data_IF_312756443593
#
_entry.id   IF_312756443593
#
_cell.length_a   1.000
_cell.length_b   1.000
_cell.length_c   1.000
_cell.angle_alpha   90.00
_cell.angle_beta   90.00
_cell.angle_gamma   90.00
#
_symmetry.space_group_name_H-M   'P 1'
#
loop_
_entity.id
_entity.type
_entity.pdbx_description
1 polymer ?
#
# COMPACT_ATOMS: atom_id res chain seq x y z
N UNK A 1 -11.97 6.15 -0.89
CA UNK A 1 -10.65 7.02 -0.08
C UNK A 1 -9.87 7.40 -1.14
N UNK A 2 -9.10 8.26 -1.12
CA UNK A 2 -7.93 8.84 -1.41
C UNK A 2 -6.41 8.66 -0.49
N UNK A 3 -5.57 8.26 -1.01
CA UNK A 3 -4.11 8.29 -0.18
C UNK A 3 -3.81 9.86 -0.73
N UNK A 4 -3.14 10.58 0.05
CA UNK A 4 -2.72 12.18 -0.26
C UNK A 4 -1.19 12.10 0.68
N UNK A 5 -1.03 13.45 0.13
CA UNK A 5 0.58 14.12 0.68
C UNK A 5 0.00 14.59 2.29
N UNK A 6 0.99 15.05 2.75
CA UNK A 6 1.10 15.11 4.45
C UNK A 6 0.58 16.81 4.29
N UNK A 7 0.97 17.32 3.29
CA UNK A 7 0.66 19.48 3.87
C UNK A 7 -0.96 19.25 3.25
N UNK A 8 -1.50 20.17 4.27
CA UNK A 8 -3.05 20.06 3.87
C UNK A 8 -3.29 21.00 2.76
N UNK A 9 -1.94 22.32 2.99
CA UNK A 9 -2.36 23.00 2.11
C UNK A 9 -1.73 22.71 0.40
N UNK A 10 -1.14 21.84 -0.04
CA UNK A 10 -0.85 21.15 -0.94
C UNK A 10 -2.14 20.26 -2.06
N UNK A 11 -2.81 19.75 -0.58
CA UNK A 11 -3.68 19.12 -0.71
C UNK A 11 -5.18 20.29 -0.83
N UNK A 12 -5.48 21.18 -0.79
CA UNK A 12 -6.20 21.94 -1.14
C UNK A 12 -5.68 22.87 -2.61
N UNK A 13 -4.79 22.72 -2.68
CA UNK A 13 -3.89 23.48 -3.77
C UNK A 13 -4.56 22.49 -5.08
N UNK A 14 -4.27 21.68 -5.16
CA UNK A 14 -4.48 20.03 -5.76
C UNK A 14 -5.79 19.82 -6.06
N UNK A 15 -6.51 19.98 -4.97
CA UNK A 15 -8.53 19.93 -5.33
C UNK A 15 -8.78 21.17 -5.73
N UNK A 16 -7.95 22.31 -5.97
CA UNK A 16 -8.90 23.46 -6.52
C UNK A 16 -8.63 23.29 -8.05
N UNK A 17 -6.87 23.07 -8.56
CA UNK A 17 -6.67 22.70 -10.00
C UNK A 17 -6.76 21.38 -10.21
N UNK A 18 -7.90 21.26 -9.74
CA UNK A 18 -8.53 19.43 -10.65
C UNK A 18 -7.43 18.76 -10.89
N UNK A 19 -6.55 18.54 -10.03
CA UNK A 19 -5.06 17.51 -10.38
C UNK A 19 -5.36 15.90 -9.89
N UNK A 20 -6.44 15.84 -8.72
CA UNK A 20 -7.26 14.25 -8.26
C UNK A 20 -8.05 13.71 -9.27
N UNK A 21 -7.55 12.86 -9.56
CA UNK A 21 -8.90 11.92 -10.15
C UNK A 21 -9.58 10.97 -9.12
N UNK A 22 -10.63 10.61 -10.27
CA UNK A 22 -11.67 9.86 -8.74
C UNK A 22 -11.54 8.58 -9.13
N UNK A 23 -10.69 7.65 -8.29
CA UNK A 23 -10.96 6.41 -7.82
C UNK A 23 -12.45 5.38 -8.23
N UNK A 24 -13.43 6.16 -8.65
CA UNK A 24 -14.62 5.42 -8.65
C UNK A 24 -14.94 5.71 -10.04
N UNK A 25 -14.32 6.41 -11.48
CA UNK A 25 -14.72 6.79 -12.69
C UNK A 25 -13.51 7.03 -13.34
N UNK A 26 -14.03 6.56 -14.71
CA UNK A 26 -12.52 7.26 -15.17
C UNK A 26 -11.86 8.06 -15.25
N UNK A 27 -12.91 9.69 -16.06
CA UNK A 27 -12.79 10.88 -16.45
C UNK A 27 -13.20 11.66 -14.87
N UNK A 28 -13.39 11.24 -13.83
CA UNK A 28 -13.75 12.26 -13.15
C UNK A 28 -12.76 12.43 -12.57
N UNK A 29 -13.07 14.42 -12.12
CA UNK A 29 -12.08 14.72 -11.21
C UNK A 29 -12.42 15.53 -9.97
N UNK A 30 -11.87 15.33 -8.81
CA UNK A 30 -12.27 15.35 -7.40
C UNK A 30 -11.96 16.62 -7.39
N UNK A 31 -13.27 17.61 -6.42
CA UNK A 31 -13.16 18.81 -6.44
C UNK A 31 -13.59 18.80 -4.45
N UNK A 32 -13.33 20.14 -3.91
CA UNK A 32 -13.35 20.01 -2.80
C UNK A 32 -14.67 19.96 -2.07
N UNK A 33 -15.13 19.26 -1.11
CA UNK A 33 -16.16 19.20 -1.14
C UNK A 33 -17.05 19.63 0.57
N UNK A 34 -15.93 19.19 1.82
CA UNK A 34 -16.47 19.55 3.47
C UNK A 34 -14.92 18.12 3.91
N UNK A 35 -15.37 18.20 5.36
CA UNK A 35 -14.14 17.26 6.10
C UNK A 35 -15.08 16.14 7.14
N UNK A 36 -14.21 15.37 7.24
CA UNK A 36 -14.41 13.72 7.91
C UNK A 36 -14.74 15.04 9.62
N UNK A 37 -15.21 14.22 10.11
CA UNK A 37 -15.22 14.14 11.88
C UNK A 37 -13.59 14.32 12.47
N UNK A 38 -12.95 15.07 13.00
CA UNK A 38 -12.04 15.37 13.67
C UNK A 38 -11.82 14.27 14.80
N UNK A 39 -10.65 13.68 14.59
CA UNK A 39 -9.80 12.59 15.40
C UNK A 39 -8.72 12.49 15.83
N UNK A 40 -8.26 11.59 17.00
CA UNK A 40 -7.06 12.10 17.63
C UNK A 40 -6.36 10.65 16.89
N UNK A 41 -5.07 10.83 16.62
CA UNK A 41 -4.22 9.82 16.20
C UNK A 41 -3.21 9.63 17.05
N UNK A 42 -2.58 8.55 17.76
CA UNK A 42 -1.50 8.27 18.62
C UNK A 42 -0.19 8.74 17.67
N UNK A 43 0.59 9.41 17.81
CA UNK A 43 1.77 9.86 17.59
C UNK A 43 1.56 11.30 16.87
N UNK A 44 0.72 11.99 16.87
CA UNK A 44 0.55 13.11 16.22
C UNK A 44 -0.13 14.95 17.78
N UNK A 45 0.31 15.38 17.67
CA UNK A 45 0.25 16.49 18.54
C UNK A 45 -1.53 17.06 18.24
N UNK A 46 -1.80 17.04 17.04
CA UNK A 46 -2.92 17.65 16.71
C UNK A 46 -4.22 16.62 16.10
N UNK A 47 -5.62 16.61 16.84
CA UNK A 47 -6.31 15.67 16.07
C UNK A 47 -5.92 16.00 14.20
N UNK A 48 -6.49 14.42 13.75
CA UNK A 48 -6.74 14.37 11.78
C UNK A 48 -7.60 15.14 12.03
N UNK A 49 -8.33 15.95 10.80
CA UNK A 49 -9.34 16.07 9.95
C UNK A 49 -9.37 15.99 8.70
N UNK A 50 -9.46 14.82 8.33
CA UNK A 50 -9.54 14.46 7.13
C UNK A 50 -10.54 15.35 6.14
N UNK A 51 -9.84 15.45 5.02
CA UNK A 51 -10.72 16.33 3.70
C UNK A 51 -11.47 15.38 3.09
N UNK A 52 -12.80 16.02 2.42
CA UNK A 52 -13.52 15.39 2.20
C UNK A 52 -13.40 15.78 0.37
N UNK A 53 -13.39 15.27 -0.76
CA UNK A 53 -13.67 15.47 -1.96
C UNK A 53 -14.98 15.11 -2.23
N UNK A 54 -15.55 15.32 -3.49
CA UNK A 54 -16.65 14.59 -4.43
C UNK A 54 -16.19 15.32 -5.97
N UNK A 55 -16.28 13.98 -6.16
CA UNK A 55 -16.33 13.47 -8.15
C UNK A 55 -17.02 14.77 -8.58
N UNK A 56 -16.44 15.77 -9.69
CA UNK A 56 -17.39 16.03 -10.21
C UNK A 56 -18.32 15.58 -11.41
N UNK A 57 -17.86 14.25 -11.86
CA UNK A 57 -18.46 13.49 -12.64
C UNK A 57 -19.64 12.65 -11.89
N UNK A 58 -19.08 11.74 -11.06
CA UNK A 58 -19.77 10.38 -10.82
C UNK A 58 -20.59 10.84 -9.26
N UNK A 59 -20.00 12.03 -8.61
CA UNK A 59 -20.83 12.78 -7.73
C UNK A 59 -20.35 11.76 -6.76
N UNK A 60 -19.67 10.78 -6.49
CA UNK A 60 -18.99 9.73 -5.22
C UNK A 60 -18.42 10.85 -4.49
N UNK A 61 -18.55 10.36 -3.13
CA UNK A 61 -17.55 11.13 -1.90
C UNK A 61 -16.29 10.57 -1.32
N UNK A 62 -15.29 11.05 -1.78
CA UNK A 62 -13.98 10.19 -1.14
C UNK A 62 -13.57 11.27 0.36
N UNK A 63 -12.87 10.28 1.36
CA UNK A 63 -11.91 10.88 2.32
C UNK A 63 -10.76 10.59 1.51
N UNK A 64 -10.15 11.83 1.84
CA UNK A 64 -8.54 12.38 1.60
C UNK A 64 -7.52 11.93 2.68
N UNK A 65 -7.08 10.81 2.92
CA UNK A 65 -5.96 10.10 3.75
C UNK A 65 -4.87 10.69 3.65
N UNK A 66 -4.35 11.69 4.78
CA UNK A 66 -2.86 11.35 4.51
C UNK A 66 -2.02 10.42 4.74
N UNK A 67 -0.93 9.96 3.86
CA UNK A 67 0.04 8.94 3.70
C UNK A 67 0.57 8.42 4.79
N UNK A 68 0.51 9.43 6.17
CA UNK A 68 0.96 8.87 6.98
C UNK A 68 -0.29 7.96 7.89
N UNK A 69 -1.03 7.84 7.51
CA UNK A 69 -2.00 6.90 8.47
C UNK A 69 -3.07 5.62 7.22
N UNK A 70 -3.15 4.62 8.19
CA UNK A 70 -4.26 3.50 7.76
C UNK A 70 -5.51 3.94 8.05
N UNK A 71 -6.53 3.84 6.90
CA UNK A 71 -7.66 3.61 7.09
C UNK A 71 -8.27 2.54 8.61
N UNK A 72 -9.10 3.75 9.40
CA UNK A 72 -9.83 3.31 10.60
C UNK A 72 -8.52 2.40 11.11
N UNK A 73 -7.22 3.07 11.23
CA UNK A 73 -6.50 3.08 12.45
C UNK A 73 -5.89 4.37 13.27
N UNK A 74 -6.20 4.88 14.54
CA UNK A 74 -6.01 5.70 15.40
C UNK A 74 -4.39 5.81 15.49
N UNK A 75 -3.46 5.71 14.65
CA UNK A 75 -1.93 5.82 14.78
C UNK A 75 -1.50 5.66 13.74
N UNK A 76 -0.46 6.29 13.54
CA UNK A 76 0.81 6.90 12.65
C UNK A 76 0.98 5.22 12.16
N UNK A 77 1.59 5.35 10.42
CA UNK A 77 1.85 4.35 9.89
C UNK A 77 3.07 4.02 10.78
N UNK A 78 3.98 4.67 11.21
CA UNK A 78 4.98 4.50 11.42
C UNK A 78 5.24 3.68 12.39
N UNK A 79 4.58 3.91 13.44
CA UNK A 79 4.39 3.09 15.09
C UNK A 79 3.74 1.95 14.53
N UNK A 80 2.98 1.82 13.66
CA UNK A 80 2.21 0.42 13.09
C UNK A 80 3.39 -0.34 12.47
N UNK A 81 4.50 0.28 11.65
CA UNK A 81 5.31 -0.48 10.51
C UNK A 81 6.00 -0.65 11.97
N UNK A 82 6.81 0.03 13.30
CA UNK A 82 7.54 -0.49 13.91
C UNK A 82 7.08 -1.74 15.08
N UNK A 83 5.92 -1.68 14.69
CA UNK A 83 5.46 -3.07 15.73
C UNK A 83 5.58 -4.22 14.89
N UNK A 84 5.55 -3.79 13.44
CA UNK A 84 5.49 -5.12 12.34
C UNK A 84 7.06 -5.38 12.11
N UNK A 85 7.77 -4.37 12.12
CA UNK A 85 9.06 -4.73 11.97
C UNK A 85 9.87 -5.25 13.18
N UNK A 86 9.51 -4.71 14.57
CA UNK A 86 9.66 -5.98 15.98
C UNK A 86 9.14 -7.26 16.00
N UNK A 87 8.35 -7.45 15.26
CA UNK A 87 7.34 -8.59 14.80
C UNK A 87 8.29 -9.82 13.97
N UNK A 88 9.10 -8.98 12.92
CA UNK A 88 9.69 -9.98 12.15
C UNK A 88 11.03 -9.79 12.65
N UNK A 89 11.45 -9.46 13.65
CA UNK A 89 12.57 -9.85 14.63
C UNK A 89 12.19 -10.31 15.82
N UNK A 90 11.12 -11.71 15.78
CA UNK A 90 10.90 -12.09 16.34
C UNK A 90 10.07 -11.90 17.84
N UNK A 91 9.87 -10.42 17.54
CA UNK A 91 9.12 -10.23 18.91
C UNK A 91 7.85 -10.77 19.34
N UNK A 92 7.43 -11.25 20.56
CA UNK A 92 5.91 -11.58 20.39
C UNK A 92 5.28 -10.01 21.00
N UNK A 93 3.67 -10.20 20.62
CA UNK A 93 2.85 -8.93 20.50
C UNK A 93 2.82 -8.14 22.15
N UNK A 94 2.99 -9.22 23.16
CA UNK A 94 3.17 -8.32 25.06
C UNK A 94 4.30 -7.45 24.64
N UNK A 95 5.48 -8.01 24.56
CA UNK A 95 6.92 -7.09 24.38
C UNK A 95 6.76 -6.07 23.36
N UNK A 96 6.08 -6.34 22.42
CA UNK A 96 5.77 -5.32 21.61
C UNK A 96 5.02 -3.88 22.16
N UNK A 97 3.94 -4.29 22.21
CA UNK A 97 2.86 -3.41 22.63
C UNK A 97 3.31 -2.54 24.60
N UNK A 98 4.49 -3.61 25.42
CA UNK A 98 5.07 -2.12 26.39
C UNK A 98 6.23 -1.78 25.60
N UNK A 99 6.84 -1.99 25.19
CA UNK A 99 7.90 -1.06 24.08
C UNK A 99 7.13 0.19 23.55
N UNK A 100 6.13 -0.18 22.82
CA UNK A 100 5.34 1.48 22.15
C UNK A 100 4.48 1.80 22.99
N UNK A 101 4.02 1.48 24.76
CA UNK A 101 3.32 2.02 25.19
C UNK A 101 1.71 2.10 24.63
N UNK A 102 1.14 1.08 23.99
CA UNK A 102 0.08 0.13 23.03
C UNK A 102 -0.70 -0.69 23.66
N UNK A 103 -1.78 -0.86 23.86
CA UNK A 103 -2.90 -1.82 24.49
C UNK A 103 -2.55 -2.97 23.70
N UNK A 104 -2.04 -3.68 24.43
CA UNK A 104 -1.43 -5.45 23.83
C UNK A 104 -2.45 -5.95 22.59
N UNK A 105 -3.96 -5.77 23.13
CA UNK A 105 -4.84 -6.56 22.23
C UNK A 105 -4.93 -5.52 20.42
N UNK A 106 -4.84 -4.14 20.70
CA UNK A 106 -4.80 -3.44 19.66
C UNK A 106 -2.96 -4.27 18.43
N UNK A 107 -1.95 -4.15 19.04
CA UNK A 107 -0.83 -4.64 18.63
C UNK A 107 -0.86 -5.44 18.26
N UNK A 108 -1.82 -6.74 19.11
CA UNK A 108 -2.21 -8.32 18.31
C UNK A 108 -3.48 -7.84 17.27
N UNK A 109 -4.38 -7.18 17.40
CA UNK A 109 -5.28 -6.88 15.87
C UNK A 109 -4.01 -6.99 15.03
N UNK A 110 -3.23 -5.78 14.63
CA UNK A 110 -2.48 -5.28 13.73
C UNK A 110 -1.48 -6.50 13.40
N UNK A 111 -0.90 -7.02 13.84
CA UNK A 111 -0.25 -8.78 13.56
C UNK A 111 -1.03 -9.26 12.84
N UNK A 112 -2.37 -10.06 13.73
CA UNK A 112 -3.60 -10.55 13.02
C UNK A 112 -3.79 -10.22 12.02
N UNK A 113 -4.48 -9.04 11.77
CA UNK A 113 -4.65 -8.39 10.56
C UNK A 113 -3.55 -8.90 9.81
N UNK A 114 -2.06 -8.12 9.52
CA UNK A 114 -1.23 -8.59 8.45
C UNK A 114 -1.06 -9.73 8.20
N UNK A 115 -0.99 -10.43 9.27
CA UNK A 115 -0.40 -11.91 8.99
C UNK A 115 -1.33 -12.90 7.75
N UNK A 116 -2.35 -12.37 8.15
CA UNK A 116 -3.71 -13.20 7.00
C UNK A 116 -3.19 -12.50 5.89
N UNK A 117 -2.61 -11.88 5.54
CA UNK A 117 -2.29 -11.66 3.94
C UNK A 117 -0.85 -11.47 3.47
N UNK A 118 -0.16 -12.08 4.68
CA UNK A 118 1.35 -11.50 4.32
C UNK A 118 2.10 -11.68 2.98
N UNK A 119 1.25 -13.05 2.43
CA UNK A 119 1.84 -13.41 1.10
C UNK A 119 1.74 -12.74 -0.51
N UNK A 120 0.24 -12.21 0.08
CA UNK A 120 -0.45 -11.06 -1.00
C UNK A 120 0.20 -9.92 -0.92
N UNK A 121 0.05 -9.78 -0.08
CA UNK A 121 1.16 -8.36 0.45
C UNK A 121 2.76 -8.33 -0.17
N UNK A 122 3.08 -9.09 -0.13
CA UNK A 122 4.52 -9.67 -0.47
C UNK A 122 4.41 -9.17 -1.77
N UNK A 123 3.78 -9.73 -2.57
CA UNK A 123 3.25 -9.69 -4.56
C UNK A 123 3.12 -8.95 -4.50
N UNK A 124 2.42 -8.34 -3.88
CA UNK A 124 1.72 -6.85 -4.69
C UNK A 124 2.92 -5.78 -4.36
N UNK A 125 3.83 -5.80 -3.11
CA UNK A 125 5.22 -4.99 -3.45
C UNK A 125 6.44 -4.96 -4.07
N UNK A 126 6.09 -6.33 -4.30
CA UNK A 126 7.41 -6.71 -5.19
C UNK A 126 7.11 -6.18 -6.77
N UNK A 127 5.59 -6.53 -7.04
CA UNK A 127 5.51 -5.76 -8.25
C UNK A 127 5.14 -4.34 -8.12
N UNK A 128 5.13 -3.88 -7.31
CA UNK A 128 5.62 -2.09 -7.30
C UNK A 128 6.73 -1.98 -7.68
N UNK A 129 7.95 -2.78 -6.99
CA UNK A 129 9.12 -2.80 -7.07
C UNK A 129 9.55 -3.13 -8.12
N UNK A 130 9.06 -3.49 -8.97
CA UNK A 130 9.52 -4.47 -10.63
C UNK A 130 8.97 -3.18 -11.33
N UNK A 131 7.11 -2.87 -11.19
CA UNK A 131 7.14 -1.73 -11.94
C UNK A 131 7.40 -0.26 -12.17
N UNK A 132 8.55 0.17 -10.63
CA UNK A 132 8.91 1.06 -10.40
C UNK A 132 10.61 1.89 -10.73
N UNK A 133 11.21 0.37 -10.68
CA UNK A 133 12.69 -0.11 -10.89
C UNK A 133 12.79 -0.42 -12.28
N UNK A 134 13.74 -0.03 -12.89
CA UNK A 134 14.40 -0.91 -14.10
C UNK A 134 15.00 -2.15 -13.77
N UNK A 135 15.96 -2.06 -12.27
CA UNK A 135 16.62 -3.00 -11.81
C UNK A 135 16.24 -3.49 -10.51
N UNK A 136 15.48 -4.06 -10.17
CA UNK A 136 14.90 -4.78 -8.90
C UNK A 136 15.60 -5.96 -8.74
N UNK A 137 16.56 -5.78 -7.29
CA UNK A 137 16.80 -7.05 -6.92
C UNK A 137 15.87 -7.78 -6.34
N UNK A 138 15.70 -8.91 -5.99
CA UNK A 138 14.21 -9.38 -5.67
C UNK A 138 15.38 -9.98 -3.98
N UNK A 139 14.47 -9.64 -2.70
CA UNK A 139 15.01 -9.74 -1.65
C UNK A 139 15.10 -11.22 -1.46
N UNK A 140 16.26 -11.58 -1.25
CA UNK A 140 16.11 -13.33 -0.26
C UNK A 140 15.06 -13.47 0.57
N UNK A 141 14.55 -14.75 0.44
CA UNK A 141 13.67 -15.03 1.88
C UNK A 141 14.48 -14.72 3.07
N UNK A 142 13.55 -13.68 3.95
CA UNK A 142 13.63 -13.76 4.86
C UNK A 142 13.53 -15.50 6.17
N UNK A 143 14.03 -15.25 7.44
CA UNK A 143 13.80 -16.58 8.53
C UNK A 143 11.85 -16.47 8.81
N UNK A 144 11.48 -15.47 8.16
CA UNK A 144 10.12 -14.77 8.39
C UNK A 144 9.29 -14.49 7.32
N UNK A 145 7.97 -15.33 7.21
CA UNK A 145 6.78 -13.96 6.91
C UNK A 145 6.92 -12.86 6.57
N UNK A 146 6.96 -12.24 7.73
CA UNK A 146 7.15 -10.90 8.07
C UNK A 146 8.35 -10.14 7.83
N UNK A 147 9.56 -10.71 7.92
CA UNK A 147 10.24 -10.39 7.21
C UNK A 147 10.59 -10.44 5.59
N UNK A 148 9.73 -11.26 4.86
CA UNK A 148 9.77 -11.04 3.71
C UNK A 148 8.79 -9.82 3.23
N UNK A 149 7.60 -9.79 3.57
CA UNK A 149 6.68 -8.70 3.40
C UNK A 149 7.51 -7.50 3.81
N UNK A 150 8.68 -7.41 4.68
CA UNK A 150 9.26 -5.82 4.99
C UNK A 150 10.14 -5.83 4.34
N UNK A 151 10.56 -6.39 3.53
CA UNK A 151 11.84 -6.77 2.48
C UNK A 151 11.12 -6.25 1.18
N UNK A 152 9.83 -6.82 0.59
CA UNK A 152 9.26 -6.58 -0.45
C UNK A 152 8.93 -4.94 -0.61
N UNK A 153 8.55 -4.29 0.98
CA UNK A 153 8.19 -3.02 0.93
C UNK A 153 9.54 -1.77 0.79
N UNK A 154 10.92 -2.69 1.60
CA UNK A 154 11.61 -2.02 1.06
C UNK A 154 12.41 -1.73 -0.19
N UNK A 155 11.70 -3.33 -0.94
CA UNK A 155 12.50 -3.07 -2.66
C UNK A 155 11.79 -2.18 -3.25
N UNK A 156 10.57 -2.23 -2.87
CA UNK A 156 9.64 -0.87 -3.40
C UNK A 156 9.98 0.65 -3.47
N UNK A 157 10.00 0.82 -1.93
CA UNK A 157 10.78 2.14 -1.42
C UNK A 157 11.97 2.46 -2.57
N UNK A 158 12.77 1.39 -2.78
CA UNK A 158 14.09 1.53 -3.19
C UNK A 158 14.16 1.61 -4.67
N UNK A 159 13.72 0.99 -5.38
CA UNK A 159 12.78 1.24 -6.43
C UNK A 159 11.87 2.97 -6.99
N UNK A 160 11.22 3.22 -5.85
CA UNK A 160 10.73 4.17 -5.98
C UNK A 160 11.58 5.33 -5.48
N UNK A 161 12.16 5.48 -4.82
CA UNK A 161 13.47 6.39 -4.33
C UNK A 161 14.45 6.95 -5.86
N UNK A 162 15.02 5.52 -6.61
CA UNK A 162 15.84 5.26 -7.37
C UNK A 162 15.06 6.26 -8.19
N UNK A 163 13.78 5.59 -9.09
CA UNK A 163 13.64 6.25 -10.19
C UNK A 163 12.72 7.94 -10.25
N UNK A 164 12.80 8.52 -9.10
CA UNK A 164 12.21 9.90 -8.75
C UNK A 164 13.64 10.71 -7.88
N UNK A 165 14.85 10.11 -7.84
CA UNK A 165 15.63 10.83 -7.09
C UNK A 165 15.50 12.16 -6.64
N UNK A 166 16.19 12.59 -5.51
CA UNK A 166 16.52 13.66 -4.97
C UNK A 166 15.74 14.93 -5.32
N UNK A 167 15.10 15.41 -6.33
CA UNK A 167 14.16 15.99 -6.93
C UNK A 167 13.19 16.55 -5.87
N UNK A 168 12.79 15.65 -5.49
CA UNK A 168 12.14 15.62 -3.68
C UNK A 168 12.44 16.09 -2.73
N UNK A 169 12.28 18.02 -2.37
CA UNK A 169 13.05 18.27 -1.40
C UNK A 169 12.05 17.84 -0.12
N UNK A 170 11.62 16.78 0.12
CA UNK A 170 10.50 16.59 1.32
C UNK A 170 10.82 15.34 1.73
N UNK A 171 12.30 15.28 2.81
CA UNK A 171 11.98 14.25 3.79
C UNK A 171 12.38 12.60 3.02
N UNK A 172 13.32 12.00 3.58
CA UNK A 172 13.41 10.67 3.62
C UNK A 172 11.86 10.01 3.27
N UNK A 173 11.46 9.11 2.28
CA UNK A 173 10.26 8.51 1.83
C UNK A 173 10.51 7.31 2.63
N UNK A 174 9.75 7.13 3.80
CA UNK A 174 9.71 6.19 4.55
C UNK A 174 8.72 4.78 4.36
N UNK A 175 9.87 3.29 4.72
CA UNK A 175 8.94 2.10 4.22
C UNK A 175 7.46 2.34 4.66
N UNK A 176 7.11 3.14 5.48
CA UNK A 176 5.52 3.41 5.88
C UNK A 176 4.95 3.86 5.00
N UNK A 177 5.21 5.31 4.63
CA UNK A 177 4.73 5.75 3.40
C UNK A 177 4.71 5.11 2.27
N UNK A 178 5.30 4.66 1.63
CA UNK A 178 5.21 3.68 0.92
C UNK A 178 4.74 2.83 0.85
N UNK A 179 3.98 2.18 2.31
CA UNK A 179 3.04 0.96 2.52
C UNK A 179 1.74 1.57 2.77
N UNK A 180 1.96 2.79 2.83
CA UNK A 180 0.39 3.44 2.98
C UNK A 180 0.04 3.88 1.66
N UNK A 181 0.80 4.58 0.89
CA UNK A 181 0.69 5.21 -0.33
C UNK A 181 0.08 3.54 -1.64
N UNK A 182 1.03 2.83 -1.66
CA UNK A 182 0.66 1.57 -2.49
C UNK A 182 -0.17 0.81 -2.01
N UNK A 183 -1.04 0.77 -1.08
CA UNK A 183 -2.01 0.10 -0.44
C UNK A 183 -3.27 1.34 -0.73
N UNK A 184 -3.34 2.40 -0.96
CA UNK A 184 -4.45 3.26 -0.92
C UNK A 184 -4.70 3.43 0.63
N UNK A 185 -3.23 3.48 1.58
CA UNK A 185 -4.37 3.00 3.28
C UNK A 185 -4.73 1.91 3.90
N UNK A 186 -4.53 0.81 3.12
CA UNK A 186 -5.43 -0.19 2.75
C UNK A 186 -4.85 -1.20 3.34
N UNK A 187 -3.70 -1.23 3.50
CA UNK A 187 -3.10 -2.09 4.26
C UNK A 187 -3.15 -3.29 4.96
N UNK A 188 -3.56 -2.96 6.47
CA UNK A 188 -4.65 -3.70 7.45
C UNK A 188 -5.86 -4.01 6.82
N UNK A 189 -6.54 -3.47 6.16
CA UNK A 189 -7.82 -3.67 5.80
C UNK A 189 -8.63 -4.87 5.32
N UNK A 190 -9.20 -6.02 5.96
CA UNK A 190 -10.50 -6.77 4.78
C UNK A 190 -10.00 -6.58 3.69
N UNK A 191 -10.07 -7.83 2.51
CA UNK A 191 -9.65 -7.98 1.30
C UNK A 191 -8.73 -7.19 0.60
N UNK A 192 -7.67 -6.35 1.15
CA UNK A 192 -6.79 -5.63 0.45
C UNK A 192 -5.24 -6.33 0.93
N UNK A 193 -4.44 -6.53 -0.23
CA UNK A 193 -4.49 -6.48 -1.96
C UNK A 193 -5.89 -7.17 -2.49
N UNK A 194 -6.53 -6.38 -3.15
CA UNK A 194 -7.14 -6.87 -4.05
C UNK A 194 -7.27 -8.28 -4.99
N UNK A 195 -7.93 -9.44 -4.90
CA UNK A 195 -7.04 -10.46 -5.62
C UNK A 195 -6.43 -9.64 -7.03
N UNK A 196 -5.66 -9.95 -7.90
CA UNK A 196 -5.38 -10.19 -9.28
C UNK A 196 -5.99 -10.88 -9.71
N UNK A 197 -7.41 -9.99 -10.34
CA UNK A 197 -8.55 -10.97 -11.43
C UNK A 197 -6.88 -11.91 -12.06
N UNK A 198 -7.02 -13.01 -12.11
CA UNK A 198 -6.31 -13.60 -13.26
C UNK A 198 -6.25 -13.51 -14.21
N UNK A 199 -5.95 -12.43 -15.13
CA UNK A 199 -6.27 -12.44 -16.94
C UNK A 199 -6.64 -14.06 -16.61
N UNK A 200 -7.53 -14.88 -17.39
CA UNK A 200 -7.65 -15.96 -17.83
C UNK A 200 -6.67 -16.52 -18.77
N UNK A 201 -6.24 -17.32 -18.04
CA UNK A 201 -4.60 -17.99 -18.69
C UNK A 201 -5.06 -17.95 -20.92
N UNK A 202 -4.48 -17.39 -21.29
CA UNK A 202 -4.89 -17.62 -22.90
C UNK A 202 -4.72 -18.65 -22.82
N UNK A 203 -5.80 -19.50 -23.43
CA UNK A 203 -6.26 -21.06 -23.70
C UNK A 203 -4.84 -21.21 -24.68
N UNK A 204 -3.73 -21.96 -24.27
CA UNK A 204 -2.75 -22.93 -24.79
C UNK A 204 -3.41 -23.49 -26.05
N UNK A 205 -3.43 -23.18 -27.37
CA UNK A 205 -3.95 -24.45 -28.57
C UNK A 205 -3.24 -25.08 -28.33
N UNK A 206 -3.99 -26.45 -28.37
CA UNK A 206 -3.41 -27.61 -28.50
C UNK A 206 -2.81 -28.37 -29.58
N UNK A 207 -2.53 -27.35 -30.55
CA UNK A 207 -2.01 -27.36 -32.30
C UNK A 207 -0.84 -27.85 -32.42
N UNK A 208 0.40 -28.24 -31.24
CA UNK A 208 1.51 -28.86 -31.54
C UNK A 208 2.04 -30.09 -31.30
N UNK A 209 1.34 -31.31 -31.53
CA UNK A 209 1.25 -32.70 -31.53
C UNK A 209 0.66 -33.18 -32.98
N UNK A 210 0.89 -32.47 -34.49
CA UNK A 210 0.18 -33.56 -35.60
C UNK A 210 1.29 -33.01 -36.74
N UNK A 211 2.83 -33.84 -36.62
CA UNK A 211 3.21 -34.05 -38.04
C UNK A 211 5.07 -34.62 -37.53
N UNK A 212 5.39 -36.25 -37.57
CA UNK A 212 5.54 -36.76 -39.46
C UNK A 212 5.90 -38.42 -38.95
N UNK A 213 5.03 -38.72 -39.25
CA UNK A 213 5.35 -40.49 -39.54
C UNK A 213 5.01 -41.15 -40.89
N UNK A 214 5.48 -40.85 -41.90
CA UNK A 214 5.22 -41.48 -43.10
C UNK A 214 6.56 -41.22 -43.73
N UNK A 215 7.49 -42.73 -44.21
CA UNK A 215 6.60 -43.80 -44.71
C UNK A 215 7.86 -44.48 -45.02
N UNK A 216 8.37 -46.04 -45.17
CA UNK A 216 8.70 -46.78 -45.87
C UNK A 216 8.24 -48.33 -45.85
N UNK A 217 7.88 -48.39 -47.12
CA UNK A 217 7.21 -49.38 -48.20
C UNK A 217 7.87 -49.13 -49.54
N UNK A 218 8.60 -50.25 -49.94
CA UNK A 218 9.03 -49.90 -51.39
C UNK A 218 9.65 -48.51 -52.03
#
# INVERSE_FOLDING_TARGET
>A
MVTVEVDPACVESRLSSGEMSCPSCSDGVLAGWGFARSRPVAGLVAPVRPRRARCRGCAVTHVLLPVTLLLRRAYLAEVIWAALAAKARGSGHRPIAQRLGIPGSTVRGWLRAAAARADAVRSWFLTVAVTAGVDVTVPRAAESVWGDVLAAVDAARTAITARFGRSAVLGAVTAAQVAVAASAGLLLSPGWPPASSSDSATPVDPAAEEGNASSSRV
#
